data_IF_585084487035
#
_entry.id   IF_585084487035
#
_cell.length_a   1.000
_cell.length_b   1.000
_cell.length_c   1.000
_cell.angle_alpha   90.00
_cell.angle_beta   90.00
_cell.angle_gamma   90.00
#
_symmetry.space_group_name_H-M   'P 1'
#
loop_
_entity.id
_entity.type
_entity.pdbx_description
1 polymer ?
#
# COMPACT_ATOMS: atom_id res chain seq x y z
N UNK A 1 2.84 -30.15 1.26
CA UNK A 1 2.55 -28.86 0.52
C UNK A 1 4.01 -28.28 0.80
N UNK A 2 4.75 -27.83 0.13
CA UNK A 2 5.94 -27.18 -0.10
C UNK A 2 5.39 -25.42 0.06
N UNK A 3 6.81 -24.88 -0.01
CA UNK A 3 6.88 -23.51 -0.05
C UNK A 3 6.54 -23.11 -0.99
N UNK A 4 6.70 -23.53 -2.05
CA UNK A 4 6.10 -22.91 -3.47
C UNK A 4 4.54 -23.17 -3.23
N UNK A 5 4.45 -23.51 -3.27
CA UNK A 5 2.96 -24.85 -3.42
C UNK A 5 2.17 -23.51 -2.27
N UNK A 6 2.29 -23.01 -1.01
CA UNK A 6 1.80 -22.61 -0.05
C UNK A 6 2.20 -20.77 -0.69
N UNK A 7 2.98 -20.34 -0.94
CA UNK A 7 3.08 -19.42 -1.73
C UNK A 7 2.27 -18.95 -3.34
N UNK A 8 2.12 -19.78 -3.83
CA UNK A 8 1.01 -20.13 -5.50
C UNK A 8 -0.19 -19.98 -4.67
N UNK A 9 -0.82 -20.68 -3.41
CA UNK A 9 -2.03 -20.92 -2.82
C UNK A 9 -2.08 -19.36 -2.36
N UNK A 10 -1.36 -18.77 -2.01
CA UNK A 10 -1.88 -17.08 -1.28
C UNK A 10 -1.99 -15.86 -2.14
N UNK A 11 -0.96 -16.41 -3.15
CA UNK A 11 -1.24 -15.71 -4.90
C UNK A 11 -2.53 -15.50 -5.41
N UNK A 12 -2.70 -16.89 -5.10
CA UNK A 12 -4.61 -17.03 -5.81
C UNK A 12 -5.77 -15.95 -5.18
N UNK A 13 -5.18 -15.93 -3.96
CA UNK A 13 -6.09 -15.06 -2.68
C UNK A 13 -6.22 -13.80 -3.06
N UNK A 14 -5.12 -13.06 -3.80
CA UNK A 14 -4.95 -11.27 -3.79
C UNK A 14 -5.39 -10.83 -5.01
N UNK A 15 -6.47 -9.35 -4.82
CA UNK A 15 -6.66 -8.72 -5.93
C UNK A 15 -5.24 -8.86 -6.96
N UNK A 16 -5.75 -8.39 -8.19
CA UNK A 16 -4.80 -8.60 -9.56
C UNK A 16 -3.73 -7.44 -8.92
N UNK A 17 -3.49 -6.48 -8.92
CA UNK A 17 -2.90 -5.25 -8.77
C UNK A 17 -1.90 -5.19 -7.76
N UNK A 18 -2.32 -6.46 -6.06
CA UNK A 18 -1.71 -6.58 -5.09
C UNK A 18 -1.09 -7.88 -5.72
N UNK A 19 -0.98 -8.56 -6.63
CA UNK A 19 -0.37 -9.60 -7.23
C UNK A 19 0.60 -9.52 -8.05
N UNK A 20 0.84 -8.38 -8.87
CA UNK A 20 1.74 -7.73 -9.84
C UNK A 20 2.93 -6.91 -8.72
N UNK A 21 2.48 -6.31 -8.04
CA UNK A 21 3.32 -6.22 -6.86
C UNK A 21 3.86 -6.93 -5.93
N UNK A 22 3.10 -7.71 -5.59
CA UNK A 22 3.67 -9.11 -5.00
C UNK A 22 4.93 -9.90 -6.18
N UNK A 23 4.46 -10.08 -7.29
CA UNK A 23 5.04 -10.92 -8.66
C UNK A 23 6.63 -10.22 -8.75
N UNK A 24 6.78 -9.12 -8.34
CA UNK A 24 7.74 -8.29 -8.51
C UNK A 24 8.95 -8.65 -7.61
N UNK A 25 8.69 -8.85 -6.65
CA UNK A 25 9.27 -9.28 -5.44
C UNK A 25 9.71 -10.61 -5.37
N UNK A 26 8.94 -11.39 -5.96
CA UNK A 26 9.50 -12.99 -6.28
C UNK A 26 9.72 -13.65 -4.79
N UNK A 27 8.88 -13.88 -3.66
CA UNK A 27 9.22 -14.29 -3.03
C UNK A 27 9.23 -15.59 -2.47
N UNK A 28 10.34 -16.35 -1.58
CA UNK A 28 10.74 -17.90 -2.26
C UNK A 28 10.03 -18.36 -0.74
N UNK A 29 9.59 -17.87 0.24
CA UNK A 29 8.94 -18.36 1.40
C UNK A 29 7.61 -17.35 1.84
N UNK A 30 7.03 -18.55 2.30
CA UNK A 30 5.49 -17.85 3.10
C UNK A 30 5.73 -16.26 4.01
N UNK A 31 6.52 -16.38 4.55
CA UNK A 31 7.30 -15.72 5.61
C UNK A 31 7.45 -14.43 4.77
N UNK A 32 8.52 -14.21 3.80
CA UNK A 32 8.65 -13.22 3.01
C UNK A 32 7.71 -12.71 2.07
N UNK A 33 6.73 -13.29 1.67
CA UNK A 33 5.69 -12.90 1.20
C UNK A 33 4.71 -12.54 1.58
N UNK A 34 4.16 -12.46 3.14
CA UNK A 34 3.63 -11.91 4.38
C UNK A 34 3.93 -10.69 4.44
N UNK A 35 5.77 -10.36 4.75
CA UNK A 35 5.88 -9.13 4.55
C UNK A 35 5.83 -8.23 3.56
N UNK A 36 6.01 -8.69 2.42
CA UNK A 36 6.05 -7.54 1.23
C UNK A 36 5.00 -7.34 0.91
N UNK A 37 3.65 -8.08 1.66
CA UNK A 37 1.87 -7.82 1.50
C UNK A 37 2.29 -6.49 2.40
N UNK A 38 2.35 -6.84 3.90
CA UNK A 38 2.36 -5.95 4.49
C UNK A 38 3.01 -4.64 4.80
N UNK A 39 4.11 -5.13 3.44
CA UNK A 39 4.89 -3.46 3.32
C UNK A 39 3.91 -3.05 2.30
N UNK A 40 3.17 -3.25 1.56
CA UNK A 40 2.68 -2.83 0.68
C UNK A 40 1.51 -2.21 0.95
N UNK A 41 0.93 -2.79 1.54
CA UNK A 41 -0.59 -2.45 2.30
C UNK A 41 -0.25 -0.81 3.76
N UNK A 42 0.98 -1.04 4.15
CA UNK A 42 1.28 0.35 4.86
C UNK A 42 1.66 1.69 4.15
N UNK A 43 2.24 0.64 3.04
CA UNK A 43 2.76 2.24 2.32
C UNK A 43 1.31 2.88 1.19
N UNK A 44 0.79 2.27 1.35
CA UNK A 44 -0.72 2.18 0.82
C UNK A 44 -1.50 3.46 1.67
N UNK A 45 -1.40 3.03 3.42
CA UNK A 45 -2.23 4.03 4.06
C UNK A 45 -1.29 4.96 4.07
N UNK A 46 0.25 5.11 4.00
CA UNK A 46 0.90 6.37 4.21
C UNK A 46 0.93 7.23 3.34
N UNK A 47 0.24 6.75 2.04
CA UNK A 47 0.14 7.65 1.07
C UNK A 47 -1.12 8.85 1.03
N UNK A 48 -1.93 7.87 1.63
CA UNK A 48 -3.57 8.51 1.75
C UNK A 48 -3.46 9.66 3.09
N UNK A 49 -2.89 9.28 4.01
CA UNK A 49 -2.50 10.41 4.97
C UNK A 49 -1.55 11.77 4.74
N UNK A 50 -0.72 11.74 3.99
CA UNK A 50 -0.01 12.85 2.99
C UNK A 50 -0.66 13.56 2.50
N UNK A 51 -2.05 12.70 1.16
CA UNK A 51 -2.91 13.86 0.89
C UNK A 51 -4.14 14.60 1.44
N UNK A 52 -4.18 14.27 3.07
CA UNK A 52 -5.25 14.78 3.20
C UNK A 52 -4.90 15.86 4.31
N UNK A 53 -3.65 16.04 3.93
CA UNK A 53 -2.88 17.06 5.06
C UNK A 53 -2.59 18.19 4.00
N UNK A 54 -2.45 18.45 2.49
CA UNK A 54 -2.56 19.05 1.35
C UNK A 54 -3.81 20.06 0.69
N UNK A 55 -5.08 19.67 1.71
CA UNK A 55 -6.31 20.04 1.26
C UNK A 55 -6.52 21.26 2.58
N UNK A 56 -5.61 21.83 3.18
CA UNK A 56 -5.81 23.49 4.10
C UNK A 56 -6.08 24.38 2.67
N UNK A 57 -7.21 24.90 2.37
CA UNK A 57 -7.32 26.06 1.71
C UNK A 57 -6.77 27.29 2.08
N UNK A 58 -6.23 27.80 2.02
CA UNK A 58 -6.20 29.19 2.91
C UNK A 58 -6.61 29.82 2.24
N UNK A 59 -7.73 30.38 3.77
CA UNK A 59 -8.42 31.55 3.66
C UNK A 59 -7.88 32.52 3.74
N UNK A 60 -6.96 33.08 2.69
CA UNK A 60 -6.71 34.61 3.14
C UNK A 60 -8.07 35.34 3.34
N UNK A 61 -8.55 35.52 4.45
CA UNK A 61 -9.13 36.77 4.48
C UNK A 61 -8.37 37.87 5.08
N UNK A 62 -7.75 38.68 3.92
CA UNK A 62 -7.90 40.21 3.72
C UNK A 62 -9.13 40.49 3.87
N UNK A 63 -9.49 41.76 5.35
CA UNK A 63 -10.36 42.08 5.12
C UNK A 63 -10.51 43.86 5.63
N UNK A 64 -9.75 44.15 4.67
CA UNK A 64 -9.59 46.23 4.59
C UNK A 64 -10.99 46.51 5.74
N UNK A 65 -10.15 47.62 6.21
CA UNK A 65 -11.27 49.03 6.87
C UNK A 65 -12.70 49.03 7.84
N UNK A 66 -12.50 49.30 8.97
CA UNK A 66 -12.80 50.71 9.01
C UNK A 66 -13.01 51.20 10.61
#
# INVERSE_FOLDING_TARGET
MTNAEKVRCLLQGLRPEMMERIAITNPKTPKEFLAHLQRLTHVGFSILRNQQAASSPSVMLSRVQR
#
